data_IF_164541966559
#
_entry.id   IF_164541966559
#
_cell.length_a   1.000
_cell.length_b   1.000
_cell.length_c   1.000
_cell.angle_alpha   90.00
_cell.angle_beta   90.00
_cell.angle_gamma   90.00
#
_symmetry.space_group_name_H-M   'P 1'
#
loop_
_entity.id
_entity.type
_entity.pdbx_description
1 polymer ?
#
# COMPACT_ATOMS: atom_id res chain seq x y z
N UNK A 1 6.35 -5.09 10.57
CA UNK A 1 5.47 -5.27 11.78
C UNK A 1 4.98 -6.54 11.60
N UNK A 2 4.99 -7.38 12.56
CA UNK A 2 3.92 -8.19 12.58
C UNK A 2 2.72 -8.42 12.50
N UNK A 3 2.20 -9.66 11.41
CA UNK A 3 0.88 -9.32 11.32
C UNK A 3 0.14 -8.87 12.31
N UNK A 4 -0.98 -8.20 12.32
CA UNK A 4 -2.19 -8.71 13.08
C UNK A 4 -3.11 -9.50 13.14
N UNK A 5 -2.58 -10.26 14.44
CA UNK A 5 -3.63 -11.96 14.81
C UNK A 5 -4.75 -11.46 15.59
N UNK A 6 -5.98 -11.49 14.47
CA UNK A 6 -6.90 -11.63 15.60
C UNK A 6 -7.02 -13.02 16.15
N UNK A 7 -7.64 -13.30 17.93
CA UNK A 7 -7.32 -14.57 18.82
C UNK A 7 -8.40 -14.83 18.30
N UNK A 8 -9.79 -13.98 18.72
CA UNK A 8 -11.15 -14.85 18.95
C UNK A 8 -12.42 -13.30 18.73
N UNK A 9 -13.42 -14.39 18.75
CA UNK A 9 -14.55 -13.37 18.09
C UNK A 9 -15.13 -13.02 19.77
N UNK A 10 -15.68 -12.22 20.12
CA UNK A 10 -16.56 -11.64 21.01
C UNK A 10 -17.84 -12.71 20.75
N UNK A 11 -18.08 -12.64 22.05
CA UNK A 11 -19.56 -13.71 21.95
C UNK A 11 -20.56 -12.70 21.54
N UNK A 12 -20.66 -11.30 21.68
CA UNK A 12 -21.50 -10.04 21.50
C UNK A 12 -21.24 -9.40 19.87
N UNK A 13 -20.48 -10.20 19.14
CA UNK A 13 -19.90 -9.31 17.57
C UNK A 13 -21.41 -9.89 16.71
N UNK A 14 -21.72 -9.08 15.89
CA UNK A 14 -22.63 -10.08 14.63
C UNK A 14 -21.78 -10.33 13.58
N UNK A 15 -20.86 -10.13 13.34
CA UNK A 15 -19.73 -10.38 12.50
C UNK A 15 -18.69 -11.86 12.75
N UNK A 16 -19.12 -12.75 13.01
CA UNK A 16 -18.03 -13.57 13.16
C UNK A 16 -16.63 -13.91 12.04
N UNK A 17 -15.71 -14.01 12.42
CA UNK A 17 -14.45 -14.41 11.55
C UNK A 17 -14.71 -15.67 12.25
N UNK A 18 -14.29 -16.51 10.65
CA UNK A 18 -13.89 -18.32 10.64
C UNK A 18 -13.01 -18.91 11.21
N UNK A 19 -13.21 -19.84 11.95
CA UNK A 19 -12.34 -20.73 12.15
C UNK A 19 -11.43 -20.09 13.52
N UNK A 20 -12.04 -19.04 14.43
CA UNK A 20 -11.81 -18.48 15.75
C UNK A 20 -12.27 -18.72 16.54
N UNK A 21 -11.91 -19.41 17.70
CA UNK A 21 -12.97 -19.03 18.98
C UNK A 21 -13.76 -18.04 19.24
N UNK A 22 -15.24 -18.57 19.99
CA UNK A 22 -15.73 -17.61 21.01
C UNK A 22 -15.32 -17.30 21.92
N UNK A 23 -15.38 -15.74 22.30
CA UNK A 23 -15.05 -15.84 23.82
C UNK A 23 -16.36 -14.97 24.29
N UNK A 24 -16.38 -15.20 26.01
CA UNK A 24 -17.02 -14.46 26.99
C UNK A 24 -16.92 -13.13 26.62
N UNK A 25 -17.46 -12.07 25.93
CA UNK A 25 -16.76 -10.30 26.04
C UNK A 25 -17.67 -9.43 27.08
N UNK A 26 -18.39 -10.72 27.94
CA UNK A 26 -19.94 -9.29 29.19
C UNK A 26 -19.28 -8.62 30.00
N UNK A 27 -18.23 -9.27 30.18
CA UNK A 27 -17.58 -7.99 31.83
C UNK A 27 -16.63 -6.64 30.57
N UNK A 28 -17.13 -6.07 29.62
CA UNK A 28 -16.71 -5.20 28.66
C UNK A 28 -18.22 -4.45 28.10
N UNK A 29 -18.20 -3.30 28.11
CA UNK A 29 -19.45 -2.56 27.71
C UNK A 29 -19.86 -1.89 26.64
N UNK A 30 -18.92 -3.27 25.64
CA UNK A 30 -19.42 -3.07 24.09
C UNK A 30 -20.31 -2.43 22.93
N UNK A 31 -21.91 -1.87 24.02
CA UNK A 31 -22.44 -0.95 23.08
C UNK A 31 -22.21 0.31 23.45
N UNK A 32 -21.57 0.86 24.36
CA UNK A 32 -21.18 2.32 24.22
C UNK A 32 -19.08 2.56 23.96
N UNK A 33 -19.04 2.73 22.98
CA UNK A 33 -17.83 3.10 22.78
C UNK A 33 -16.82 3.95 23.48
N UNK A 34 -17.25 5.07 24.58
CA UNK A 34 -16.49 5.65 25.13
C UNK A 34 -16.70 5.10 26.85
N UNK A 35 -17.82 3.67 27.27
CA UNK A 35 -17.45 3.31 27.87
C UNK A 35 -16.55 1.67 27.81
N UNK A 36 -16.24 1.38 26.50
CA UNK A 36 -15.08 0.38 26.27
C UNK A 36 -13.89 0.91 26.22
N UNK A 37 -13.87 2.43 26.33
CA UNK A 37 -12.31 3.20 26.41
C UNK A 37 -11.77 3.11 27.86
N UNK A 38 -13.14 3.57 28.81
CA UNK A 38 -12.81 3.87 30.02
C UNK A 38 -12.81 2.67 30.63
N UNK A 39 -12.82 1.50 30.56
CA UNK A 39 -12.55 0.23 30.92
C UNK A 39 -10.82 0.26 31.25
N UNK A 40 -9.88 0.32 30.14
CA UNK A 40 -8.61 0.52 30.25
C UNK A 40 -7.90 1.47 30.27
N UNK A 41 -8.90 2.90 29.88
CA UNK A 41 -7.97 4.06 29.83
C UNK A 41 -7.45 4.80 30.59
N UNK A 42 -6.56 4.90 31.86
CA UNK A 42 -5.78 5.66 33.00
C UNK A 42 -6.33 4.46 33.63
N UNK A 43 -6.96 3.57 34.01
CA UNK A 43 -7.21 2.71 35.03
C UNK A 43 -6.03 1.72 35.89
N UNK A 44 -4.73 1.80 35.10
CA UNK A 44 -3.86 0.97 35.69
C UNK A 44 -2.63 0.70 35.06
N UNK A 45 -1.27 0.19 35.54
CA UNK A 45 -0.15 0.99 34.73
C UNK A 45 -0.44 -0.32 33.75
N UNK A 46 0.43 0.08 32.19
CA UNK A 46 0.11 -0.65 30.83
C UNK A 46 -1.41 -0.82 30.62
N UNK A 47 -2.25 -0.79 30.70
CA UNK A 47 -3.89 -0.07 30.06
C UNK A 47 -4.26 1.04 29.44
N UNK A 48 -4.69 0.31 28.60
CA UNK A 48 -4.49 1.75 27.47
C UNK A 48 -6.42 1.56 26.95
N UNK A 49 -6.85 2.51 26.26
CA UNK A 49 -8.39 2.49 25.45
C UNK A 49 -8.32 3.76 24.51
N UNK A 50 -9.03 3.96 23.89
CA UNK A 50 -9.69 5.30 22.89
C UNK A 50 -10.48 4.22 22.48
N UNK A 51 -11.40 5.83 22.15
CA UNK A 51 -12.63 5.89 21.30
C UNK A 51 -12.78 7.00 19.91
N UNK A 52 -12.98 6.27 19.16
CA UNK A 52 -12.93 7.78 17.97
C UNK A 52 -14.59 7.53 17.26
N UNK A 53 -15.31 8.20 17.06
CA UNK A 53 -16.16 8.33 15.78
C UNK A 53 -15.56 7.86 14.74
N UNK A 54 -16.36 7.34 13.62
CA UNK A 54 -15.90 6.85 12.54
C UNK A 54 -15.42 8.07 11.99
N UNK A 55 -14.42 7.78 11.13
CA UNK A 55 -14.31 9.32 10.22
C UNK A 55 -15.19 8.95 8.59
N UNK A 56 -16.11 9.47 8.28
CA UNK A 56 -16.36 9.75 6.88
C UNK A 56 -18.07 8.87 6.95
N UNK A 57 -18.35 8.56 8.09
CA UNK A 57 -19.82 7.59 8.01
C UNK A 57 -20.31 7.95 9.70
N UNK A 58 -21.50 6.93 9.52
CA UNK A 58 -22.03 6.37 11.06
C UNK A 58 -21.37 5.38 11.91
N UNK A 59 -21.51 5.61 13.19
CA UNK A 59 -21.00 4.48 13.92
C UNK A 59 -19.75 5.56 14.84
N UNK A 60 -19.14 4.27 15.27
CA UNK A 60 -17.74 4.06 16.18
C UNK A 60 -16.92 3.27 16.14
N UNK A 61 -15.72 3.31 16.67
CA UNK A 61 -14.65 2.38 16.98
C UNK A 61 -13.99 2.73 18.39
N UNK A 62 -13.86 1.71 19.20
CA UNK A 62 -13.13 1.94 20.12
C UNK A 62 -12.30 -0.11 20.62
N UNK A 63 -11.19 0.73 21.30
CA UNK A 63 -10.33 -0.43 21.81
C UNK A 63 -10.33 -0.35 23.18
N UNK A 64 -9.78 -1.18 24.26
CA UNK A 64 -9.80 -1.65 25.31
C UNK A 64 -8.47 -2.48 25.61
N UNK A 65 -7.29 -2.57 26.68
CA UNK A 65 -6.74 -3.44 27.43
C UNK A 65 -7.90 -4.32 28.14
N UNK A 66 -7.67 -5.65 27.86
CA UNK A 66 -8.86 -6.24 28.39
C UNK A 66 -8.43 -5.99 30.56
N UNK A 67 -9.34 -5.77 31.64
CA UNK A 67 -9.07 -6.17 32.90
C UNK A 67 -8.32 -7.13 33.78
N UNK A 68 -9.11 -7.99 33.09
CA UNK A 68 -8.65 -9.66 33.62
C UNK A 68 -6.78 -10.47 32.92
N UNK A 69 -6.99 -10.04 31.89
CA UNK A 69 -5.66 -10.25 30.71
C UNK A 69 -5.24 -9.18 30.18
N UNK A 70 -4.34 -8.61 30.98
CA UNK A 70 -3.27 -7.24 30.26
C UNK A 70 -2.85 -7.70 29.17
N UNK A 71 -2.30 -8.65 28.92
CA UNK A 71 -1.81 -9.54 27.42
C UNK A 71 -2.46 -9.22 26.40
N UNK A 72 -3.67 -9.03 26.20
CA UNK A 72 -4.82 -9.00 25.61
C UNK A 72 -5.53 -7.34 25.74
N UNK A 73 -6.21 -7.13 24.59
CA UNK A 73 -7.28 -6.06 23.99
C UNK A 73 -8.65 -6.30 23.58
N UNK A 74 -9.61 -5.95 23.71
CA UNK A 74 -10.82 -5.88 22.88
C UNK A 74 -10.73 -4.45 22.26
N UNK A 75 -11.33 -5.02 20.45
CA UNK A 75 -11.25 -4.23 19.75
C UNK A 75 -13.06 -4.35 19.33
N UNK A 76 -13.86 -2.98 19.59
CA UNK A 76 -15.19 -2.77 18.87
C UNK A 76 -15.01 -2.04 17.79
N UNK A 77 -15.66 -2.76 16.54
CA UNK A 77 -16.50 -1.38 15.78
C UNK A 77 -18.40 -1.82 15.65
N UNK A 78 -18.69 -0.43 15.56
CA UNK A 78 -20.53 -0.55 15.80
C UNK A 78 -20.66 0.43 14.02
N UNK A 79 -21.43 -0.31 13.76
CA UNK A 79 -21.97 0.76 12.11
C UNK A 79 -23.57 0.57 13.16
N UNK A 80 -24.47 1.37 12.89
CA UNK A 80 -25.74 1.52 12.82
C UNK A 80 -26.41 0.34 11.94
N UNK A 81 -26.30 0.43 10.92
CA UNK A 81 -27.07 -0.03 9.71
C UNK A 81 -26.56 -1.83 10.23
N UNK A 82 -24.75 -1.86 10.05
CA UNK A 82 -24.34 -3.00 10.00
C UNK A 82 -24.10 -3.61 11.18
N UNK A 83 -24.74 -3.58 12.43
CA UNK A 83 -24.06 -3.74 13.78
C UNK A 83 -22.85 -3.86 14.03
N UNK A 84 -22.48 -4.66 14.56
CA UNK A 84 -21.26 -4.79 15.50
C UNK A 84 -19.88 -5.76 15.32
N UNK A 85 -18.93 -5.33 15.11
CA UNK A 85 -17.61 -6.29 15.47
C UNK A 85 -17.19 -6.28 16.12
N UNK A 86 -16.78 -7.57 17.48
CA UNK A 86 -16.03 -7.40 18.72
C UNK A 86 -14.78 -8.59 18.59
N UNK A 87 -14.02 -8.64 18.66
CA UNK A 87 -12.55 -8.99 18.28
C UNK A 87 -11.36 -8.56 19.07
N UNK A 88 -11.15 -9.64 19.57
CA UNK A 88 -10.06 -10.30 20.70
C UNK A 88 -8.76 -9.82 20.10
N UNK A 89 -7.65 -9.29 20.20
CA UNK A 89 -6.35 -9.21 20.07
C UNK A 89 -5.41 -9.32 20.82
N UNK A 90 -4.18 -9.98 20.75
CA UNK A 90 -2.90 -8.72 21.85
C UNK A 90 -2.77 -7.67 22.08
N UNK A 91 -2.88 -7.62 23.32
CA UNK A 91 -2.56 -6.11 23.42
C UNK A 91 -2.12 -4.74 22.61
N UNK A 92 -0.71 -5.02 22.37
CA UNK A 92 -0.01 -4.33 21.62
C UNK A 92 -0.21 -4.33 19.58
N UNK A 93 -1.51 -5.11 19.71
CA UNK A 93 -1.42 -4.65 18.25
C UNK A 93 -3.26 -4.06 18.37
N UNK A 94 -4.01 -3.67 19.60
CA UNK A 94 -5.28 -3.28 20.08
C UNK A 94 -5.53 -2.10 18.67
N UNK A 95 -3.83 -0.84 18.82
CA UNK A 95 -3.98 0.07 18.50
C UNK A 95 -3.41 0.29 16.86
N UNK A 96 -3.22 -0.93 16.48
CA UNK A 96 -3.06 -0.98 15.06
C UNK A 96 -4.52 -1.52 14.14
N UNK A 97 -5.18 -2.13 14.97
CA UNK A 97 -6.80 -2.56 14.60
C UNK A 97 -7.37 -1.68 14.55
N UNK A 98 -6.91 -0.55 15.48
CA UNK A 98 -7.84 0.61 15.49
C UNK A 98 -7.88 1.40 14.84
N UNK A 99 -6.43 1.59 13.88
CA UNK A 99 -5.75 2.34 13.32
C UNK A 99 -6.43 1.66 11.79
N UNK A 100 -6.52 0.51 11.37
CA UNK A 100 -7.27 -0.10 10.28
C UNK A 100 -8.29 0.20 10.13
N UNK A 101 -9.35 0.17 11.47
CA UNK A 101 -10.79 0.71 11.15
C UNK A 101 -10.96 2.05 11.07
N UNK A 102 -10.20 3.19 11.43
CA UNK A 102 -10.37 4.94 11.07
C UNK A 102 -11.08 4.88 9.73
N UNK A 103 -10.76 3.90 8.72
CA UNK A 103 -11.93 4.27 6.95
C UNK A 103 -12.52 3.52 7.08
N UNK A 104 -13.12 3.52 5.73
CA UNK A 104 -14.34 2.88 5.15
C UNK A 104 -14.44 1.19 5.21
N UNK A 105 -13.37 0.47 5.52
CA UNK A 105 -14.02 -1.22 5.82
C UNK A 105 -14.30 -1.36 6.81
N UNK A 106 -15.60 -1.96 6.66
CA UNK A 106 -16.31 -2.28 8.06
C UNK A 106 -15.60 -3.60 8.63
N UNK A 107 -15.03 -4.13 7.95
CA UNK A 107 -14.68 -5.86 8.44
C UNK A 107 -13.33 -6.06 7.23
N UNK A 108 -12.93 -7.18 8.25
CA UNK A 108 -11.75 -7.80 7.18
C UNK A 108 -11.75 -9.28 7.08
N UNK A 109 -11.65 -9.98 5.80
CA UNK A 109 -11.25 -11.44 5.85
C UNK A 109 -10.60 -11.96 4.96
N UNK A 110 -10.21 -13.19 5.08
CA UNK A 110 -9.52 -13.93 3.82
C UNK A 110 -8.24 -13.23 3.52
N UNK A 111 -6.82 -12.90 4.40
CA UNK A 111 -5.72 -12.10 3.96
C UNK A 111 -5.71 -11.09 4.02
N UNK A 112 -7.24 -10.49 4.30
CA UNK A 112 -6.85 -8.66 4.10
C UNK A 112 -8.02 -7.78 3.20
N UNK A 113 -8.91 -8.71 2.80
CA UNK A 113 -10.01 -8.38 1.73
C UNK A 113 -10.95 -7.82 2.97
N UNK A 114 -11.33 -6.95 2.57
CA UNK A 114 -12.64 -6.06 3.28
C UNK A 114 -13.90 -6.09 2.39
N UNK A 115 -14.75 -5.16 3.52
CA UNK A 115 -16.44 -5.11 2.98
C UNK A 115 -16.56 -3.74 3.89
N UNK A 116 -17.45 -2.62 3.11
CA UNK A 116 -17.41 -1.39 3.40
C UNK A 116 -19.53 -1.32 3.96
N UNK A 117 -19.78 -2.60 3.54
CA UNK A 117 -21.46 -2.52 3.69
C UNK A 117 -21.84 -2.77 2.70
N UNK A 118 -21.17 -2.76 1.15
CA UNK A 118 -22.04 -3.02 -0.34
C UNK A 118 -20.87 -3.66 -0.96
N UNK A 119 -19.83 -3.69 -0.72
CA UNK A 119 -19.03 -4.24 -1.92
C UNK A 119 -17.42 -4.68 -1.73
N UNK A 120 -17.06 -5.91 -1.50
CA UNK A 120 -15.96 -6.39 -1.30
C UNK A 120 -14.94 -5.97 -1.97
N UNK A 121 -13.94 -5.32 -1.69
CA UNK A 121 -12.23 -5.23 -1.86
C UNK A 121 -11.45 -6.33 -1.62
N UNK A 122 -10.40 -5.89 -2.59
CA UNK A 122 -8.99 -6.73 -2.07
C UNK A 122 -8.34 -6.42 -0.99
N UNK A 123 -7.45 -6.87 -0.95
CA UNK A 123 -6.31 -6.34 0.30
C UNK A 123 -5.69 -4.89 -0.05
N UNK A 124 -5.79 -4.03 0.31
CA UNK A 124 -5.27 -2.87 0.24
C UNK A 124 -3.72 -2.76 0.17
N UNK A 125 -3.18 -2.82 -1.67
CA UNK A 125 -1.71 -2.94 -1.82
C UNK A 125 -1.01 -2.00 -2.66
N UNK A 126 -2.10 -1.54 -3.55
CA UNK A 126 -1.27 -0.45 -4.63
C UNK A 126 -1.39 1.01 -4.11
N UNK A 127 -0.59 1.15 -3.24
CA UNK A 127 -0.57 3.34 -3.37
C UNK A 127 -1.27 4.39 -4.33
N UNK A 128 -1.67 4.74 -4.30
CA UNK A 128 -2.08 6.08 -5.12
C UNK A 128 -0.95 7.24 -4.14
N UNK A 129 -0.04 7.14 -4.97
CA UNK A 129 0.35 8.76 -4.17
C UNK A 129 -0.24 9.95 -4.83
N UNK A 130 -0.94 10.38 -6.00
CA UNK A 130 -2.01 11.30 -5.95
C UNK A 130 -2.81 11.48 -5.28
N UNK A 131 -4.05 10.83 -4.70
CA UNK A 131 -5.06 10.40 -3.63
C UNK A 131 -4.39 9.96 -2.69
N UNK A 132 -2.98 10.44 -2.26
CA UNK A 132 -2.31 9.81 -0.90
C UNK A 132 -3.54 8.63 0.10
N UNK A 133 -3.63 7.90 -1.13
CA UNK A 133 -4.58 6.40 -0.59
C UNK A 133 -4.35 4.90 -1.40
N UNK A 134 -4.84 3.91 -0.83
CA UNK A 134 -4.48 2.50 -1.50
C UNK A 134 -5.72 2.50 -2.49
N UNK A 135 -5.25 2.32 -3.86
CA UNK A 135 -6.19 2.05 -5.07
C UNK A 135 -7.16 0.80 -4.26
N UNK A 136 -8.60 0.99 -4.28
CA UNK A 136 -9.46 0.14 -3.66
C UNK A 136 -9.80 -0.60 -4.90
N UNK A 137 -9.66 -2.05 -5.02
CA UNK A 137 -9.91 -2.59 -6.30
C UNK A 137 -10.99 -4.16 -5.86
N UNK A 138 -12.47 -3.69 -6.05
CA UNK A 138 -13.38 -4.36 -5.64
C UNK A 138 -13.28 -6.04 -6.48
N UNK A 139 -13.80 -6.99 -5.56
CA UNK A 139 -13.78 -8.12 -6.01
C UNK A 139 -14.65 -8.73 -6.89
N UNK A 140 -14.47 -9.10 -8.24
CA UNK A 140 -15.33 -9.61 -9.21
C UNK A 140 -16.10 -10.85 -8.76
N UNK A 141 -17.27 -10.51 -8.78
CA UNK A 141 -18.26 -11.76 -8.57
C UNK A 141 -18.22 -12.05 -6.80
N UNK A 142 -18.03 -11.60 -6.49
CA UNK A 142 -18.24 -11.46 -5.03
C UNK A 142 -19.49 -12.05 -4.43
N UNK A 143 -19.52 -12.68 -3.45
CA UNK A 143 -21.00 -13.08 -2.93
C UNK A 143 -20.40 -13.19 -0.83
N UNK A 144 -21.22 -12.33 -0.37
CA UNK A 144 -21.17 -12.61 1.17
C UNK A 144 -21.66 -14.04 2.15
N UNK A 145 -20.87 -14.19 2.55
CA UNK A 145 -21.52 -15.51 2.80
C UNK A 145 -21.46 -15.47 4.52
N UNK A 146 -23.20 -15.60 4.68
CA UNK A 146 -23.58 -14.92 6.23
C UNK A 146 -23.28 -16.17 7.27
N UNK A 147 -24.17 -15.91 8.44
CA UNK A 147 -23.92 -16.88 9.60
C UNK A 147 -24.92 -18.09 8.90
N UNK A 148 -25.92 -18.09 8.38
CA UNK A 148 -27.29 -18.20 8.27
C UNK A 148 -27.37 -19.25 6.62
N UNK A 149 -26.21 -18.80 5.99
CA UNK A 149 -25.73 -19.60 4.88
C UNK A 149 -24.67 -20.86 5.79
N UNK A 150 -24.24 -20.87 6.63
CA UNK A 150 -23.31 -21.21 7.62
C UNK A 150 -24.06 -22.59 8.94
N UNK A 151 -25.09 -22.26 8.85
CA UNK A 151 -26.45 -23.08 9.80
C UNK A 151 -26.70 -24.00 9.43
N UNK A 152 -26.45 -24.94 9.03
CA UNK A 152 -27.10 -26.21 8.75
C UNK A 152 -27.44 -27.32 9.21
N UNK A 153 -28.02 -28.52 9.03
CA UNK A 153 -28.12 -29.69 9.84
C UNK A 153 -27.09 -30.53 10.36
N UNK A 154 -25.86 -29.95 10.13
CA UNK A 154 -24.65 -30.58 10.54
C UNK A 154 -24.00 -29.95 11.92
N UNK A 155 -24.66 -28.55 12.13
CA UNK A 155 -24.56 -27.82 13.34
C UNK A 155 -25.36 -28.21 14.27
N UNK A 156 -24.51 -28.27 15.59
CA UNK A 156 -25.20 -28.10 17.07
C UNK A 156 -24.68 -27.49 18.19
N UNK A 157 -25.83 -26.45 18.46
CA UNK A 157 -25.26 -25.83 19.69
C UNK A 157 -24.79 -25.97 21.06
N UNK A 158 -25.57 -27.59 21.25
CA UNK A 158 -25.62 -27.78 22.59
C UNK A 158 -23.51 -28.50 22.82
N UNK A 159 -23.21 -28.92 21.61
CA UNK A 159 -21.68 -29.07 20.93
C UNK A 159 -21.20 -28.38 21.06
N UNK A 160 -21.57 -26.68 20.73
CA UNK A 160 -21.28 -25.44 20.84
C UNK A 160 -20.19 -25.17 22.14
N UNK A 161 -19.66 -23.73 21.83
CA UNK A 161 -18.63 -23.61 23.23
C UNK A 161 -17.93 -22.35 22.99
N UNK A 162 -18.45 -21.41 24.11
CA UNK A 162 -18.31 -19.59 24.10
C UNK A 162 -17.39 -20.20 25.37
N UNK A 163 -15.60 -19.64 25.08
CA UNK A 163 -14.77 -20.28 25.84
C UNK A 163 -14.61 -18.76 27.16
N UNK A 164 -13.97 -18.64 28.04
CA UNK A 164 -13.90 -17.51 29.22
C UNK A 164 -12.05 -17.24 28.75
N UNK A 165 -12.15 -15.63 29.08
CA UNK A 165 -11.05 -15.30 28.55
C UNK A 165 -9.78 -15.40 29.15
N UNK A 166 -9.83 -15.96 30.56
CA UNK A 166 -8.97 -16.47 31.05
C UNK A 166 -8.23 -17.60 30.51
N UNK A 167 -9.37 -18.59 30.06
CA UNK A 167 -9.10 -20.03 29.41
C UNK A 167 -8.62 -19.95 27.81
N UNK A 168 -8.28 -18.86 27.42
CA UNK A 168 -7.57 -18.35 25.98
C UNK A 168 -5.91 -18.75 26.24
N UNK A 169 -5.88 -19.87 25.33
CA UNK A 169 -4.34 -19.95 25.03
C UNK A 169 -3.77 -19.19 23.58
N UNK A 170 -2.92 -18.16 24.22
CA UNK A 170 -2.45 -17.01 23.02
C UNK A 170 -1.87 -17.52 21.82
N UNK A 171 -0.86 -18.67 22.37
CA UNK A 171 0.30 -19.12 21.64
C UNK A 171 -0.26 -20.77 20.68
N UNK A 172 -1.17 -21.13 20.86
CA UNK A 172 -1.61 -22.26 20.31
C UNK A 172 -2.42 -22.07 19.36
N UNK A 173 -1.86 -22.41 17.74
CA UNK A 173 -2.94 -22.45 16.54
C UNK A 173 -4.28 -22.29 17.10
N UNK A 174 -5.18 -21.68 17.28
CA UNK A 174 -6.76 -21.45 17.65
C UNK A 174 -6.86 -22.15 16.07
N UNK A 175 -6.94 -23.14 15.51
CA UNK A 175 -7.94 -23.89 14.74
C UNK A 175 -8.82 -24.48 15.59
N UNK A 176 -9.74 -23.99 15.94
CA UNK A 176 -11.17 -24.95 16.04
C UNK A 176 -12.09 -25.92 15.52
N UNK A 177 -11.71 -27.20 16.24
CA UNK A 177 -12.62 -28.00 15.73
C UNK A 177 -13.89 -28.37 16.15
N UNK A 178 -14.67 -28.00 15.35
CA UNK A 178 -15.84 -28.28 15.37
C UNK A 178 -16.96 -26.79 15.06
N UNK A 179 -15.93 -25.43 14.34
CA UNK A 179 -16.39 -24.02 14.54
C UNK A 179 -18.19 -24.05 14.08
N UNK A 180 -18.36 -25.02 13.19
CA UNK A 180 -19.74 -24.93 13.27
C UNK A 180 -20.42 -25.33 14.28
N UNK A 181 -20.16 -26.52 15.41
CA UNK A 181 -21.06 -26.14 16.69
C UNK A 181 -20.81 -25.01 17.39
N UNK A 182 -19.78 -24.18 17.25
CA UNK A 182 -19.37 -23.14 17.72
C UNK A 182 -20.11 -21.86 17.62
N UNK A 183 -20.48 -21.89 16.05
CA UNK A 183 -21.55 -20.95 15.48
C UNK A 183 -22.75 -20.79 16.26
N UNK A 184 -23.09 -22.13 16.01
CA UNK A 184 -24.53 -22.54 16.29
C UNK A 184 -24.40 -22.15 17.55
N UNK A 185 -23.80 -22.36 18.81
CA UNK A 185 -23.94 -21.41 20.29
C UNK A 185 -23.79 -20.51 20.34
N UNK A 186 -23.22 -20.18 19.50
CA UNK A 186 -23.32 -17.84 19.37
C UNK A 186 -24.40 -17.62 18.84
N UNK A 187 -24.62 -18.36 18.06
CA UNK A 187 -26.84 -18.23 17.62
C UNK A 187 -27.52 -18.08 18.12
N UNK A 188 -27.22 -19.29 18.85
CA UNK A 188 -28.85 -19.14 19.98
C UNK A 188 -28.34 -18.31 21.57
N UNK A 189 -26.78 -18.17 21.79
CA UNK A 189 -27.09 -17.10 22.40
C UNK A 189 -26.96 -15.64 22.27
N UNK A 190 -27.49 -15.27 21.38
CA UNK A 190 -27.88 -13.93 20.63
C UNK A 190 -29.33 -13.20 21.45
N UNK A 191 -28.93 -11.77 21.91
CA UNK A 191 -29.90 -11.31 22.74
C UNK A 191 -30.68 -10.89 21.52
N UNK A 192 -31.87 -10.14 22.31
CA UNK A 192 -32.95 -8.87 21.65
C UNK A 192 -32.57 -7.94 21.13
N UNK A 193 -32.11 -7.42 19.66
CA UNK A 193 -32.17 -6.38 18.95
C UNK A 193 -30.46 -6.55 18.57
N UNK A 194 -29.90 -7.99 18.05
CA UNK A 194 -28.95 -8.59 17.27
C UNK A 194 -29.58 -8.68 15.89
N UNK A 195 -28.39 -8.52 14.66
CA UNK A 195 -29.11 -8.57 13.66
C UNK A 195 -29.04 -9.86 13.23
N UNK A 196 -30.18 -10.08 11.96
CA UNK A 196 -30.50 -11.00 11.71
C UNK A 196 -29.58 -11.77 11.13
N UNK A 197 -29.33 -13.67 11.36
CA UNK A 197 -28.25 -14.23 11.03
C UNK A 197 -27.76 -13.89 9.37
N UNK A 198 -28.82 -13.80 8.13
CA UNK A 198 -28.15 -13.25 7.37
C UNK A 198 -27.62 -12.30 6.88
N UNK A 199 -27.69 -11.11 7.86
CA UNK A 199 -27.15 -10.22 7.71
C UNK A 199 -25.92 -10.48 8.72
N UNK A 200 -25.66 -11.33 9.29
CA UNK A 200 -24.16 -11.25 9.88
C UNK A 200 -23.20 -11.74 8.94
N UNK A 201 -22.12 -11.00 8.33
CA UNK A 201 -21.23 -11.22 7.37
C UNK A 201 -20.21 -12.08 8.10
N UNK A 202 -19.71 -13.67 7.45
CA UNK A 202 -18.84 -14.74 8.00
C UNK A 202 -17.75 -14.28 6.99
N UNK A 203 -17.97 -14.75 5.45
CA UNK A 203 -16.33 -14.86 5.07
C UNK A 203 -17.22 -14.58 3.72
N UNK A 204 -16.18 -14.23 2.46
CA UNK A 204 -16.34 -13.95 1.52
C UNK A 204 -16.18 -15.43 0.64
N UNK A 205 -17.07 -15.20 -0.74
CA UNK A 205 -16.79 -16.30 -1.47
C UNK A 205 -16.72 -15.50 -3.13
N UNK A 206 -15.62 -15.86 -3.62
CA UNK A 206 -15.72 -15.35 -4.62
C UNK A 206 -14.25 -16.37 -5.63
N UNK A 207 -14.87 -16.37 -7.10
CA UNK A 207 -14.05 -17.09 -8.01
C UNK A 207 -12.14 -16.94 -8.01
N UNK A 208 -11.94 -15.71 -7.30
CA UNK A 208 -10.38 -15.67 -7.58
C UNK A 208 -9.70 -16.06 -5.88
N UNK A 209 -10.91 -16.92 -5.00
CA UNK A 209 -10.52 -17.26 -3.72
C UNK A 209 -10.84 -18.85 -3.77
N UNK A 210 -11.40 -19.53 -4.69
CA UNK A 210 -11.15 -20.41 -5.03
C UNK A 210 -10.30 -21.28 -5.21
N UNK A 211 -9.53 -22.47 -4.34
CA UNK A 211 -8.70 -23.51 -4.15
C UNK A 211 -7.56 -23.75 -5.10
N UNK A 212 -8.26 -23.82 -6.35
CA UNK A 212 -7.71 -24.52 -7.44
C UNK A 212 -6.84 -23.12 -8.52
N UNK A 213 -7.68 -22.21 -8.56
CA UNK A 213 -7.04 -20.98 -8.35
C UNK A 213 -5.96 -20.40 -7.53
N UNK A 214 -5.44 -20.66 -6.67
CA UNK A 214 -4.84 -19.86 -5.92
C UNK A 214 -3.20 -20.46 -6.34
N UNK A 215 -1.85 -19.40 -5.96
CA UNK A 215 -1.03 -19.28 -6.21
C UNK A 215 -0.09 -19.46 -5.07
N UNK A 216 0.87 -20.44 -4.71
CA UNK A 216 1.57 -21.17 -4.36
C UNK A 216 3.31 -19.80 -4.12
N UNK A 217 4.22 -20.20 -3.09
CA UNK A 217 5.50 -18.86 -2.97
C UNK A 217 6.10 -19.06 -4.52
N UNK A 218 6.17 -20.15 -5.27
CA UNK A 218 6.94 -20.19 -6.57
C UNK A 218 6.15 -19.18 -7.67
N UNK A 219 4.82 -19.58 -7.92
CA UNK A 219 4.33 -19.08 -9.14
C UNK A 219 3.83 -17.08 -8.55
N UNK A 220 3.46 -17.18 -7.13
CA UNK A 220 3.25 -15.46 -6.75
C UNK A 220 5.03 -14.73 -6.76
N UNK A 221 6.26 -15.74 -6.08
CA UNK A 221 7.74 -14.72 -6.76
C UNK A 221 7.41 -14.32 -7.80
N UNK A 222 7.14 -15.82 -9.10
CA UNK A 222 7.29 -15.40 -10.31
C UNK A 222 6.61 -14.16 -10.99
N UNK A 223 5.34 -13.47 -10.50
CA UNK A 223 4.20 -12.94 -10.55
C UNK A 223 5.12 -11.63 -10.19
N UNK A 224 5.82 -11.30 -9.01
CA UNK A 224 6.45 -10.17 -8.64
C UNK A 224 7.86 -10.09 -9.10
N UNK A 225 8.53 -10.94 -10.13
CA UNK A 225 9.94 -10.88 -10.92
C UNK A 225 10.92 -11.29 -9.99
N UNK A 226 10.48 -11.92 -8.75
CA UNK A 226 11.57 -12.47 -7.99
C UNK A 226 11.90 -14.01 -7.87
N UNK A 227 13.08 -14.42 -7.10
CA UNK A 227 12.98 -15.71 -6.76
C UNK A 227 12.14 -16.30 -5.85
N UNK A 228 11.78 -17.61 -5.36
CA UNK A 228 11.43 -18.16 -4.80
C UNK A 228 11.77 -17.81 -3.20
N UNK A 229 13.36 -17.94 -3.52
CA UNK A 229 14.04 -18.16 -2.27
C UNK A 229 14.22 -16.26 -1.45
N UNK A 230 13.56 -15.39 -2.39
CA UNK A 230 13.70 -13.68 -1.80
C UNK A 230 12.09 -13.79 -1.39
N UNK A 231 10.95 -14.43 -1.53
CA UNK A 231 9.93 -14.47 -1.33
C UNK A 231 9.82 -14.90 0.17
N UNK A 232 10.26 -16.41 0.07
CA UNK A 232 10.53 -17.01 1.73
C UNK A 232 11.41 -16.06 2.45
N UNK A 233 12.46 -15.52 2.26
CA UNK A 233 13.22 -14.65 2.96
C UNK A 233 12.58 -13.13 3.79
N UNK A 234 11.55 -12.74 2.77
CA UNK A 234 10.71 -11.53 3.04
C UNK A 234 9.25 -12.11 3.92
N UNK A 235 9.17 -12.98 4.10
CA UNK A 235 7.87 -14.27 4.81
C UNK A 235 8.61 -14.39 6.06
N UNK A 236 9.84 -14.88 6.11
CA UNK A 236 10.59 -15.40 7.23
C UNK A 236 10.56 -14.08 8.31
N UNK A 237 10.79 -12.89 7.34
CA UNK A 237 11.37 -11.25 8.09
C UNK A 237 10.00 -10.77 8.52
N UNK A 238 8.99 -11.05 8.74
CA UNK A 238 7.67 -10.46 8.58
C UNK A 238 7.53 -9.48 8.08
N UNK A 239 8.49 -8.82 6.41
CA UNK A 239 8.39 -7.80 5.54
C UNK A 239 6.57 -7.93 5.18
N UNK A 240 6.49 -6.18 5.82
CA UNK A 240 4.76 -5.47 5.90
C UNK A 240 4.72 -5.38 4.31
N UNK A 241 5.46 -5.54 3.33
CA UNK A 241 5.10 -5.12 2.05
C UNK A 241 4.07 -6.42 0.85
N UNK A 242 4.46 -7.59 2.38
CA UNK A 242 3.74 -9.01 1.24
C UNK A 242 2.26 -9.39 1.63
N UNK A 243 1.46 -9.73 0.75
CA UNK A 243 0.14 -9.36 1.30
C UNK A 243 0.22 -10.45 2.03
N UNK A 244 -0.79 -10.72 3.10
CA UNK A 244 -1.17 -11.67 4.20
C UNK A 244 -1.58 -12.95 2.76
N UNK A 245 -1.51 -14.02 3.18
CA UNK A 245 -2.17 -15.29 2.33
C UNK A 245 -3.37 -15.43 2.53
N UNK A 246 -3.83 -15.49 1.27
CA UNK A 246 -5.96 -15.92 1.58
C UNK A 246 -5.95 -16.98 2.19
N UNK A 247 -4.93 -18.31 2.18
CA UNK A 247 -5.35 -19.70 3.13
C UNK A 247 -3.45 -19.87 2.93
N UNK A 248 -3.50 -21.38 4.12
CA UNK A 248 -2.28 -22.38 4.42
C UNK A 248 -3.03 -23.64 3.85
N UNK A 249 -2.69 -23.82 3.28
CA UNK A 249 -2.77 -25.69 2.63
C UNK A 249 -1.77 -26.33 2.61
N UNK A 250 -1.55 -27.29 3.94
CA UNK A 250 -0.68 -28.37 4.27
C UNK A 250 0.93 -27.30 4.76
N UNK A 251 0.01 -26.23 5.62
CA UNK A 251 1.70 -25.59 6.04
C UNK A 251 1.95 -24.38 4.84
N UNK A 252 1.40 -24.40 3.82
CA UNK A 252 2.06 -23.57 2.39
C UNK A 252 1.28 -22.56 2.25
N UNK A 253 1.33 -21.10 2.74
CA UNK A 253 0.72 -20.25 2.07
C UNK A 253 0.33 -20.25 0.41
N UNK A 254 -0.76 -19.69 -0.01
CA UNK A 254 -1.69 -19.26 -0.97
C UNK A 254 -1.97 -17.88 -1.14
N UNK A 255 -1.77 -17.49 -2.11
CA UNK A 255 -2.46 -16.32 -2.49
C UNK A 255 -3.35 -16.49 -3.95
N UNK A 256 -4.34 -15.60 -3.76
CA UNK A 256 -5.38 -15.28 -4.86
C UNK A 256 -4.33 -14.71 -6.22
N UNK A 257 -4.60 -15.26 -7.54
CA UNK A 257 -3.56 -14.61 -8.25
C UNK A 257 -3.86 -13.11 -8.08
N UNK A 258 -5.26 -12.24 -8.25
CA UNK A 258 -5.21 -10.78 -8.40
C UNK A 258 -4.02 -10.27 -7.13
N UNK A 259 -4.66 -10.93 -6.11
CA UNK A 259 -3.70 -10.37 -5.07
C UNK A 259 -2.34 -10.14 -5.38
N UNK A 260 -1.61 -11.31 -5.94
CA UNK A 260 -0.59 -11.64 -6.16
C UNK A 260 0.27 -10.27 -7.14
N UNK A 261 -0.79 -10.51 -8.27
CA UNK A 261 -0.61 -9.59 -9.34
C UNK A 261 -0.80 -7.73 -8.76
N UNK A 262 -1.84 -7.28 -7.61
CA UNK A 262 -1.93 -5.91 -7.08
C UNK A 262 -0.12 -5.95 -6.39
N UNK A 263 0.36 -6.91 -5.35
CA UNK A 263 1.20 -6.88 -5.01
C UNK A 263 2.62 -6.75 -6.29
N UNK A 264 2.67 -7.08 -7.18
CA UNK A 264 3.92 -7.00 -7.89
C UNK A 264 3.49 -5.58 -8.82
N UNK A 265 2.64 -5.41 -9.01
CA UNK A 265 2.12 -3.90 -9.65
C UNK A 265 2.70 -2.51 -8.48
N UNK A 266 2.85 -3.26 -7.60
CA UNK A 266 3.30 -1.63 -6.10
C UNK A 266 5.06 -1.93 -5.99
N UNK A 267 5.12 -3.52 -6.38
CA UNK A 267 6.54 -3.66 -6.43
C UNK A 267 7.26 -2.89 -8.12
N UNK A 268 6.83 -2.95 -8.84
CA UNK A 268 6.85 -2.16 -10.10
C UNK A 268 7.02 -0.42 -10.00
N UNK A 269 5.78 0.01 -9.27
CA UNK A 269 5.64 1.48 -9.14
C UNK A 269 6.60 1.97 -7.50
N UNK A 270 7.18 0.86 -6.98
CA UNK A 270 8.09 1.73 -6.03
C UNK A 270 9.35 2.30 -6.48
N UNK A 271 10.00 2.92 -5.52
CA UNK A 271 11.15 4.04 -5.82
C UNK A 271 12.22 3.28 -6.51
N UNK A 272 12.52 2.24 -6.23
CA UNK A 272 13.47 0.57 -6.87
C UNK A 272 12.85 0.54 -8.34
N UNK A 273 11.33 0.11 -8.55
CA UNK A 273 10.93 -0.09 -9.85
C UNK A 273 10.88 0.95 -10.48
N UNK A 274 10.73 2.34 -10.31
CA UNK A 274 10.94 3.30 -11.02
C UNK A 274 12.45 3.37 -11.32
N UNK A 275 12.86 3.34 -10.26
CA UNK A 275 15.05 3.57 -10.70
C UNK A 275 15.47 2.65 -12.09
N UNK A 276 14.64 1.07 -11.87
CA UNK A 276 15.18 0.29 -12.91
C UNK A 276 14.94 0.84 -14.14
N UNK A 277 14.05 1.51 -14.47
CA UNK A 277 13.42 1.83 -15.73
C UNK A 277 14.40 3.12 -16.09
N UNK A 278 14.80 3.66 -15.31
CA UNK A 278 15.52 4.80 -15.42
C UNK A 278 17.20 4.58 -15.17
N UNK A 279 17.68 3.39 -15.64
CA UNK A 279 18.74 2.59 -15.17
C UNK A 279 19.35 1.99 -16.94
N UNK A 280 20.88 2.69 -17.25
CA UNK A 280 21.15 2.00 -18.66
C UNK A 280 21.41 0.04 -18.30
N UNK A 281 21.78 -0.05 -16.90
CA UNK A 281 22.37 -1.53 -16.86
C UNK A 281 21.11 -2.58 -16.58
N UNK A 282 20.24 -2.27 -15.86
CA UNK A 282 18.97 -2.64 -14.99
C UNK A 282 19.67 -3.19 -13.78
N UNK A 283 20.53 -3.03 -13.44
CA UNK A 283 21.54 -3.39 -11.71
C UNK A 283 20.60 -2.37 -10.79
N UNK A 284 19.84 -2.34 -9.69
CA UNK A 284 19.41 -1.01 -8.82
C UNK A 284 21.26 -0.65 -8.27
N UNK A 285 22.08 -0.56 -8.20
CA UNK A 285 23.39 0.01 -8.31
C UNK A 285 24.05 0.78 -8.82
N UNK A 286 23.45 0.96 -10.49
CA UNK A 286 23.64 1.66 -11.81
C UNK A 286 23.24 3.35 -11.51
N UNK A 287 23.85 4.23 -12.27
CA UNK A 287 23.52 5.54 -12.28
C UNK A 287 22.21 5.86 -13.12
N UNK A 288 21.22 7.00 -12.86
CA UNK A 288 20.10 7.00 -13.87
C UNK A 288 20.94 7.21 -15.07
N UNK A 289 20.07 7.59 -16.05
CA UNK A 289 20.32 7.92 -16.96
C UNK A 289 20.80 8.89 -17.33
N UNK A 290 20.33 10.19 -16.30
CA UNK A 290 20.95 11.58 -16.50
C UNK A 290 22.06 11.58 -16.03
N UNK A 291 22.02 11.04 -15.01
CA UNK A 291 23.83 11.23 -14.24
C UNK A 291 24.58 10.23 -14.62
N UNK A 292 24.75 9.21 -15.33
CA UNK A 292 25.35 8.33 -16.47
C UNK A 292 25.60 9.53 -17.53
N UNK A 293 24.85 10.47 -18.06
CA UNK A 293 25.65 11.49 -19.05
C UNK A 293 26.21 12.25 -18.56
N UNK A 294 26.04 12.83 -17.46
CA UNK A 294 26.75 13.56 -16.18
C UNK A 294 28.10 13.17 -16.32
N UNK A 295 28.27 12.12 -15.99
CA UNK A 295 29.72 10.98 -15.57
C UNK A 295 30.35 11.39 -16.78
N UNK A 296 29.93 11.00 -18.22
CA UNK A 296 30.71 10.74 -19.39
C UNK A 296 31.10 12.42 -19.88
N UNK A 297 30.36 13.58 -19.33
CA UNK A 297 30.73 14.67 -20.09
C UNK A 297 31.67 15.07 -18.78
N UNK A 298 31.86 14.65 -17.88
CA UNK A 298 32.67 15.28 -16.82
C UNK A 298 34.31 14.29 -17.09
N UNK A 299 33.69 13.07 -17.22
CA UNK A 299 35.04 12.07 -17.49
C UNK A 299 36.15 12.89 -18.94
N UNK A 300 34.68 12.69 -19.86
CA UNK A 300 35.72 13.39 -21.21
C UNK A 300 36.43 15.26 -20.72
N UNK A 301 35.86 16.07 -20.11
CA UNK A 301 36.39 16.97 -19.61
C UNK A 301 37.57 17.18 -18.61
N UNK A 302 37.41 16.09 -17.46
CA UNK A 302 38.40 16.04 -16.50
C UNK A 302 39.73 15.11 -17.81
N UNK A 303 39.64 14.31 -18.48
CA UNK A 303 40.66 13.97 -19.51
C UNK A 303 41.59 14.82 -20.26
N UNK A 304 40.80 15.98 -21.00
CA UNK A 304 41.10 16.84 -21.33
C UNK A 304 41.82 17.94 -20.64
N UNK A 305 41.16 17.98 -19.62
CA UNK A 305 42.21 19.05 -18.45
C UNK A 305 43.14 18.37 -18.09
N UNK A 306 43.53 17.26 -17.73
CA UNK A 306 44.47 16.30 -16.56
C UNK A 306 45.57 16.19 -17.41
N UNK A 307 45.05 15.44 -18.94
CA UNK A 307 46.07 14.49 -19.68
C UNK A 307 46.19 15.61 -21.11
N UNK A 308 45.16 15.92 -21.69
CA UNK A 308 45.41 16.22 -22.98
C UNK A 308 45.99 18.53 -22.88
N UNK A 309 45.63 18.44 -21.57
CA UNK A 309 47.00 20.02 -21.00
C UNK A 309 48.40 19.38 -21.00
N UNK A 310 49.01 19.84 -21.81
CA UNK A 310 50.93 19.49 -21.35
C UNK A 310 51.29 19.90 -19.71
N UNK A 311 50.70 21.02 -19.60
CA UNK A 311 51.32 21.78 -18.27
C UNK A 311 50.73 21.01 -16.91
N UNK A 312 49.25 20.36 -17.32
CA UNK A 312 48.69 19.47 -16.30
C UNK A 312 49.56 18.11 -16.66
N UNK A 313 49.20 17.84 -17.48
CA UNK A 313 50.51 16.71 -17.56
C UNK A 313 51.80 16.03 -16.98
N UNK A 314 51.96 17.34 -17.40
CA UNK A 314 53.95 17.53 -16.22
C UNK A 314 53.57 17.35 -14.93
N UNK A 315 52.28 17.82 -14.39
CA UNK A 315 52.78 17.85 -12.69
C UNK A 315 52.44 16.52 -12.05
N UNK A 316 51.90 15.33 -13.17
CA UNK A 316 51.70 14.07 -12.41
C UNK A 316 53.33 13.63 -11.94
N UNK A 317 53.17 12.86 -11.35
CA UNK A 317 54.38 12.05 -11.24
C UNK A 317 55.17 11.26 -12.08
N UNK A 318 55.92 11.04 -12.57
CA UNK A 318 56.65 10.19 -13.88
C UNK A 318 56.33 8.68 -13.58
N UNK A 319 56.27 8.14 -12.52
CA UNK A 319 55.17 6.56 -12.94
C UNK A 319 53.83 6.34 -12.58
N UNK A 320 52.77 7.50 -12.63
CA UNK A 320 52.06 7.36 -13.34
C UNK A 320 51.61 8.74 -14.39
N UNK A 321 52.36 9.06 -14.90
CA UNK A 321 52.11 10.02 -16.19
C UNK A 321 52.08 9.13 -17.13
N UNK A 322 50.81 8.04 -17.48
CA UNK A 322 49.87 7.48 -18.37
C UNK A 322 49.05 7.74 -18.74
N UNK A 323 48.25 7.91 -19.83
CA UNK A 323 47.20 7.92 -20.49
C UNK A 323 45.98 7.35 -19.43
N UNK A 324 46.20 6.02 -18.98
CA UNK A 324 45.00 5.25 -18.81
C UNK A 324 45.26 5.67 -16.92
N UNK A 325 46.11 5.75 -16.48
CA UNK A 325 46.07 6.04 -14.95
C UNK A 325 45.33 7.57 -14.82
N UNK A 326 45.59 8.79 -16.08
CA UNK A 326 44.49 10.12 -15.88
C UNK A 326 43.21 9.56 -16.09
N UNK A 327 43.05 8.59 -17.06
CA UNK A 327 41.78 8.33 -17.52
C UNK A 327 40.93 7.63 -15.75
N UNK A 328 41.49 6.85 -15.63
CA UNK A 328 41.02 5.96 -14.32
C UNK A 328 40.63 7.04 -12.77
N UNK A 329 41.61 8.14 -13.23
CA UNK A 329 41.29 9.25 -12.10
C UNK A 329 40.43 10.31 -12.30
N UNK A 330 39.98 10.32 -13.94
CA UNK A 330 39.39 11.43 -14.02
C UNK A 330 38.15 10.52 -14.05
N UNK A 331 37.46 9.02 -14.60
CA UNK A 331 36.84 8.40 -14.40
C UNK A 331 36.01 8.56 -12.52
N UNK A 332 37.30 8.07 -11.75
CA UNK A 332 36.47 7.89 -10.52
C UNK A 332 35.73 9.92 -10.10
N UNK A 333 36.76 11.10 -10.25
CA UNK A 333 36.54 12.26 -10.42
C UNK A 333 34.94 12.43 -11.10
N UNK A 334 34.96 12.22 -11.99
CA UNK A 334 33.69 12.18 -12.49
C UNK A 334 32.21 11.60 -11.94
N UNK A 335 32.80 10.09 -11.71
CA UNK A 335 31.31 9.31 -10.83
C UNK A 335 31.18 10.33 -9.64
N UNK A 336 32.52 10.76 -8.77
CA UNK A 336 31.99 11.77 -7.58
C UNK A 336 31.19 12.52 -7.83
N UNK A 337 31.23 12.89 -9.19
CA UNK A 337 30.24 14.24 -9.15
C UNK A 337 28.89 13.83 -9.97
N UNK A 338 28.92 12.75 -10.05
CA UNK A 338 27.11 12.16 -10.75
C UNK A 338 26.68 11.78 -9.37
N UNK A 339 27.34 10.75 -8.76
CA UNK A 339 26.98 10.05 -6.93
C UNK A 339 26.85 11.66 -6.14
N UNK A 340 27.09 12.54 -6.21
CA UNK A 340 26.94 14.43 -5.51
C UNK A 340 26.11 14.78 -6.25
N UNK A 341 25.23 14.44 -6.96
CA UNK A 341 24.81 15.49 -8.06
C UNK A 341 23.63 16.39 -6.79
N UNK A 342 22.83 15.79 -6.19
CA UNK A 342 22.22 16.54 -4.88
C UNK A 342 22.81 17.57 -4.01
N UNK A 343 24.04 17.53 -3.93
CA UNK A 343 25.03 18.55 -3.07
C UNK A 343 25.22 19.59 -4.10
N UNK A 344 24.81 19.77 -5.28
CA UNK A 344 25.09 20.31 -6.68
C UNK A 344 24.01 20.98 -6.84
N UNK A 345 23.03 20.28 -7.48
CA UNK A 345 21.71 21.06 -7.87
C UNK A 345 20.70 20.77 -6.34
N UNK A 346 20.10 20.84 -5.80
CA UNK A 346 19.03 20.99 -4.82
C UNK A 346 17.82 20.01 -5.52
N UNK A 347 18.08 18.92 -5.58
CA UNK A 347 16.85 18.18 -6.28
C UNK A 347 15.23 18.82 -6.17
N UNK A 348 15.16 18.43 -4.50
CA UNK A 348 14.04 18.87 -3.87
C UNK A 348 13.24 20.08 -4.39
N UNK A 349 14.51 21.21 -4.18
CA UNK A 349 14.20 22.29 -4.37
C UNK A 349 13.58 22.91 -5.73
N UNK A 350 14.43 22.29 -6.86
CA UNK A 350 13.86 22.29 -8.07
C UNK A 350 12.69 21.53 -8.41
N UNK A 351 12.60 20.00 -8.08
CA UNK A 351 10.98 19.76 -8.66
C UNK A 351 9.99 20.64 -7.53
N UNK A 352 9.59 21.24 -6.53
CA UNK A 352 8.90 22.06 -6.38
C UNK A 352 8.64 23.02 -7.15
N UNK A 353 9.89 23.87 -7.54
CA UNK A 353 9.36 24.74 -8.57
C UNK A 353 8.66 24.55 -9.38
N UNK A 354 9.66 23.57 -10.25
CA UNK A 354 8.73 22.65 -11.77
C UNK A 354 7.40 22.44 -11.20
N UNK A 355 7.08 22.16 -10.57
CA UNK A 355 5.87 21.39 -10.10
C UNK A 355 4.81 23.11 -9.92
N UNK A 356 5.53 23.76 -9.39
CA UNK A 356 5.05 25.17 -9.23
C UNK A 356 4.68 25.77 -10.53
N UNK A 357 5.63 25.54 -11.59
CA UNK A 357 5.36 26.06 -12.80
C UNK A 357 4.39 25.65 -13.74
N UNK A 358 4.55 24.05 -13.80
CA UNK A 358 3.49 23.14 -14.22
C UNK A 358 2.05 23.45 -14.05
N UNK A 359 1.75 23.50 -13.09
CA UNK A 359 0.52 24.01 -12.07
C UNK A 359 -0.23 25.33 -12.40
N UNK A 360 0.90 26.41 -12.76
CA UNK A 360 0.63 27.49 -13.40
C UNK A 360 -0.01 27.71 -14.68
N UNK A 361 0.80 26.74 -15.21
CA UNK A 361 0.15 26.95 -17.25
C UNK A 361 -0.72 25.78 -17.27
N UNK A 362 -0.87 24.86 -16.42
CA UNK A 362 -2.01 24.52 -16.64
C UNK A 362 -3.49 25.16 -16.11
N UNK A 363 -3.20 25.73 -15.32
CA UNK A 363 -4.18 27.27 -14.58
C UNK A 363 -4.15 27.66 -15.96
N UNK A 364 -3.69 28.32 -16.47
CA UNK A 364 -3.10 29.42 -17.81
C UNK A 364 -4.59 28.61 -18.77
N UNK A 365 -3.99 27.41 -19.27
CA UNK A 365 -4.88 26.70 -19.71
C UNK A 365 -6.39 26.61 -19.81
N UNK A 366 -6.34 25.72 -18.44
CA UNK A 366 -8.03 25.51 -17.97
C UNK A 366 -8.50 26.85 -18.40
N UNK A 367 -8.37 27.90 -17.76
CA UNK A 367 -8.85 29.48 -18.10
C UNK A 367 -9.15 29.50 -19.66
N UNK A 368 -8.29 29.49 -20.31
CA UNK A 368 -8.66 29.48 -21.68
C UNK A 368 -9.64 28.72 -22.32
N UNK A 369 -9.21 27.77 -21.81
CA UNK A 369 -10.42 26.15 -22.95
C UNK A 369 -11.68 26.37 -21.84
N UNK A 370 -11.93 26.81 -20.33
CA UNK A 370 -13.38 27.08 -19.59
C UNK A 370 -13.89 28.11 -20.74
N UNK A 371 -13.43 29.16 -20.72
CA UNK A 371 -14.18 29.91 -21.45
C UNK A 371 -14.30 29.87 -23.18
N UNK A 372 -14.03 28.92 -23.59
CA UNK A 372 -14.23 28.24 -25.21
C UNK A 372 -15.06 26.68 -25.08
N UNK A 373 -14.77 25.90 -24.32
CA UNK A 373 -15.54 24.88 -24.32
C UNK A 373 -16.11 24.37 -23.24
N UNK A 374 -15.80 25.09 -21.93
CA UNK A 374 -16.49 24.71 -20.98
C UNK A 374 -15.99 23.07 -20.00
N UNK A 375 -15.14 22.33 -20.67
CA UNK A 375 -14.59 21.46 -20.11
C UNK A 375 -12.98 21.08 -20.83
N UNK A 376 -12.22 20.37 -19.99
CA UNK A 376 -11.02 20.65 -20.23
C UNK A 376 -10.33 18.59 -20.90
N UNK A 377 -10.41 18.91 -22.12
CA UNK A 377 -9.60 17.28 -22.60
C UNK A 377 -8.40 17.17 -22.70
N UNK A 378 -8.24 16.29 -22.98
CA UNK A 378 -6.61 15.36 -23.87
C UNK A 378 -6.18 16.18 -25.10
N UNK A 379 -5.04 16.82 -24.51
CA UNK A 379 -4.39 18.09 -25.37
C UNK A 379 -4.66 19.21 -25.64
N UNK A 380 -5.62 19.46 -24.06
CA UNK A 380 -5.87 20.75 -23.74
C UNK A 380 -4.67 21.49 -23.24
N UNK A 381 -4.12 20.49 -22.67
CA UNK A 381 -3.10 21.30 -21.44
C UNK A 381 -1.39 20.67 -22.21
N UNK A 382 -0.66 22.17 -22.37
CA UNK A 382 0.72 22.15 -23.12
C UNK A 382 1.27 23.13 -21.60
N UNK A 383 2.61 22.28 -21.95
CA UNK A 383 3.81 22.78 -21.23
C UNK A 383 4.63 23.62 -21.99
N UNK A 384 5.57 24.74 -21.63
CA UNK A 384 6.06 25.22 -22.60
C UNK A 384 7.78 24.81 -22.19
N UNK A 385 8.17 24.81 -23.16
CA UNK A 385 9.41 24.09 -23.12
C UNK A 385 10.80 23.78 -22.71
N UNK A 386 10.87 25.41 -22.12
CA UNK A 386 11.80 25.20 -21.19
C UNK A 386 11.12 25.05 -19.41
N UNK A 387 10.14 24.61 -19.11
CA UNK A 387 9.89 24.03 -18.56
C UNK A 387 9.12 22.28 -18.31
N UNK A 388 9.11 21.72 -19.67
CA UNK A 388 9.19 20.45 -20.13
C UNK A 388 10.79 19.92 -20.28
N UNK A 389 11.75 20.81 -20.58
CA UNK A 389 12.95 20.49 -20.28
C UNK A 389 13.38 20.34 -18.62
N UNK A 390 13.14 21.38 -18.07
CA UNK A 390 13.28 21.16 -16.20
C UNK A 390 12.59 19.67 -15.76
N UNK A 391 11.35 19.09 -16.37
CA UNK A 391 10.44 18.28 -15.76
C UNK A 391 11.54 17.00 -16.00
N UNK A 392 12.01 16.96 -17.47
CA UNK A 392 12.60 15.79 -18.16
C UNK A 392 13.89 15.52 -17.46
N UNK A 393 14.72 16.65 -17.30
CA UNK A 393 15.91 16.71 -16.22
C UNK A 393 15.53 15.99 -14.95
N UNK A 394 14.84 16.93 -14.02
CA UNK A 394 14.18 15.96 -12.98
C UNK A 394 14.25 14.51 -12.95
N UNK A 395 13.09 14.02 -14.04
CA UNK A 395 13.06 12.63 -14.21
C UNK A 395 14.24 11.83 -14.73
N UNK A 396 14.97 12.19 -15.38
CA UNK A 396 16.62 11.42 -16.10
C UNK A 396 17.52 11.32 -14.69
N UNK A 397 17.47 12.48 -13.34
CA UNK A 397 18.43 12.67 -12.93
C UNK A 397 18.15 12.02 -11.16
N UNK A 398 16.92 11.99 -10.96
CA UNK A 398 16.58 11.60 -9.69
C UNK A 398 14.94 10.96 -9.99
N UNK A 399 15.29 9.47 -10.02
CA UNK A 399 14.09 8.88 -10.05
C UNK A 399 13.02 8.97 -9.04
N UNK A 400 13.43 9.17 -7.78
CA UNK A 400 12.60 8.76 -6.48
C UNK A 400 12.00 10.47 -6.04
N UNK A 401 12.77 11.38 -6.71
CA UNK A 401 12.13 12.25 -6.58
C UNK A 401 11.17 12.97 -7.59
N UNK A 402 11.44 12.40 -9.09
CA UNK A 402 10.41 12.43 -10.09
C UNK A 402 9.50 11.31 -10.09
N UNK A 403 9.11 10.44 -9.69
CA UNK A 403 7.98 9.68 -9.13
C UNK A 403 7.08 10.50 -8.13
N UNK A 404 7.31 11.11 -7.11
CA UNK A 404 6.75 12.05 -6.30
C UNK A 404 6.23 13.23 -6.80
N UNK A 405 7.36 14.02 -7.68
CA UNK A 405 7.01 15.36 -8.39
C UNK A 405 5.91 14.78 -9.18
N UNK A 406 5.75 13.82 -10.32
CA UNK A 406 4.85 13.28 -10.79
C UNK A 406 3.22 12.99 -10.26
N UNK A 407 3.03 12.77 -9.29
CA UNK A 407 2.49 12.01 -7.88
C UNK A 407 1.71 13.75 -7.74
N UNK A 408 2.44 14.64 -7.39
CA UNK A 408 2.02 15.97 -6.74
C UNK A 408 1.24 16.81 -7.59
N UNK A 409 2.19 16.60 -8.95
CA UNK A 409 1.49 17.37 -10.17
C UNK A 409 -0.04 16.66 -10.55
N UNK A 410 -0.08 15.54 -10.74
CA UNK A 410 -1.10 15.38 -10.68
C UNK A 410 -2.36 15.44 -9.57
N UNK A 411 -2.35 14.83 -8.43
CA UNK A 411 -2.98 14.74 -7.08
C UNK A 411 -3.35 16.43 -7.00
N UNK A 412 -2.25 17.61 -7.28
CA UNK A 412 -2.46 18.74 -7.21
C UNK A 412 -3.81 19.58 -8.39
N UNK A 413 -3.20 18.96 -9.59
CA UNK A 413 -4.39 19.29 -11.05
C UNK A 413 -5.91 19.23 -10.50
N UNK A 414 -5.76 17.38 -10.23
CA UNK A 414 -7.18 17.26 -9.46
C UNK A 414 -7.55 18.12 -8.58
N UNK A 415 -7.44 17.94 -7.33
CA UNK A 415 -7.62 19.24 -6.50
C UNK A 415 -8.02 20.45 -6.07
N UNK A 416 -6.95 20.77 -7.28
CA UNK A 416 -7.09 22.47 -6.94
C UNK A 416 -7.72 23.09 -8.11
N UNK A 417 -7.13 22.37 -9.40
CA UNK A 417 -7.61 22.79 -10.96
C UNK A 417 -9.22 21.48 -11.79
N UNK A 418 -9.38 20.86 -10.89
CA UNK A 418 -10.49 20.04 -10.98
C UNK A 418 -10.06 19.01 -12.33
N UNK A 419 -8.98 19.33 -12.78
CA UNK A 419 -8.48 18.40 -14.13
C UNK A 419 -8.94 16.87 -13.75
N UNK A 420 -9.11 15.83 -14.53
CA UNK A 420 -8.85 14.55 -14.26
C UNK A 420 -7.58 14.01 -14.79
N UNK A 421 -7.52 13.09 -13.76
CA UNK A 421 -5.92 12.63 -13.91
C UNK A 421 -5.45 11.85 -14.97
N UNK A 422 -6.31 11.32 -16.08
CA UNK A 422 -5.70 10.88 -17.19
C UNK A 422 -5.78 12.18 -18.24
N UNK A 423 -5.85 13.21 -17.89
CA UNK A 423 -6.07 14.24 -19.04
C UNK A 423 -4.28 14.72 -18.48
N UNK A 424 -4.22 15.35 -17.13
CA UNK A 424 -2.78 15.72 -16.98
C UNK A 424 -2.01 14.82 -16.98
N UNK A 425 -2.24 13.29 -16.87
CA UNK A 425 -1.19 12.54 -17.47
C UNK A 425 -0.72 12.61 -18.64
N UNK A 426 -2.12 12.83 -19.72
CA UNK A 426 -1.37 12.88 -21.13
C UNK A 426 -0.51 13.99 -22.10
N UNK A 427 -1.46 15.16 -20.62
CA UNK A 427 -0.51 16.40 -20.88
C UNK A 427 1.37 15.92 -20.80
N UNK A 428 1.30 15.62 -19.64
CA UNK A 428 3.00 15.22 -18.82
C UNK A 428 3.28 14.71 -20.05
N UNK A 429 2.81 13.50 -20.34
CA UNK A 429 3.33 12.52 -22.13
C UNK A 429 3.94 12.94 -23.09
N UNK A 430 2.98 14.43 -23.58
CA UNK A 430 3.33 14.92 -24.71
C UNK A 430 4.24 15.46 -24.82
N UNK A 431 4.12 16.51 -23.31
CA UNK A 431 5.08 17.58 -23.35
C UNK A 431 6.94 16.49 -23.09
N UNK A 432 7.09 15.59 -22.01
CA UNK A 432 7.82 15.06 -22.24
C UNK A 432 8.37 14.06 -23.66
N UNK A 433 7.47 13.88 -24.80
CA UNK A 433 7.84 13.02 -25.81
C UNK A 433 7.96 14.15 -26.70
N UNK A 434 7.64 15.23 -26.79
CA UNK A 434 8.06 16.62 -27.79
C UNK A 434 9.69 17.10 -27.17
N UNK A 435 9.15 17.34 -26.00
CA UNK A 435 10.68 18.28 -25.54
C UNK A 435 11.91 17.42 -24.94
N UNK A 436 11.18 16.25 -24.65
CA UNK A 436 12.11 15.75 -23.74
C UNK A 436 13.51 14.82 -24.05
N UNK A 437 14.36 14.55 -23.43
CA UNK A 437 15.69 14.08 -23.97
C UNK A 437 15.76 12.34 -24.07
N UNK A 438 14.46 11.70 -22.99
CA UNK A 438 14.23 10.79 -23.04
C UNK A 438 13.48 9.79 -23.92
N UNK A 439 13.93 8.47 -24.35
CA UNK A 439 13.30 7.53 -25.06
C UNK A 439 12.01 7.88 -25.12
N UNK A 440 10.59 7.91 -26.25
CA UNK A 440 9.15 7.76 -26.02
C UNK A 440 8.61 7.12 -25.26
N UNK A 441 9.44 5.36 -25.23
CA UNK A 441 8.95 4.22 -24.79
C UNK A 441 9.23 3.87 -23.42
N UNK A 442 10.49 5.21 -22.95
CA UNK A 442 11.39 4.84 -21.51
C UNK A 442 10.30 6.24 -20.60
N UNK A 443 9.68 7.11 -21.34
CA UNK A 443 9.11 7.98 -21.17
C UNK A 443 7.47 7.22 -20.06
N UNK A 444 6.86 7.17 -21.33
CA UNK A 444 6.29 5.70 -21.01
C UNK A 444 6.01 5.20 -20.16
N UNK A 445 6.87 4.41 -20.07
CA UNK A 445 7.16 3.34 -18.74
C UNK A 445 7.62 3.79 -17.66
N UNK A 446 7.89 4.81 -17.51
CA UNK A 446 8.22 5.85 -16.09
C UNK A 446 7.12 6.38 -15.93
N UNK A 447 6.36 6.74 -16.69
CA UNK A 447 4.55 7.17 -16.30
C UNK A 447 3.88 6.49 -15.91
N UNK A 448 3.93 5.55 -16.80
CA UNK A 448 3.38 4.20 -16.54
C UNK A 448 3.06 3.47 -14.92
N UNK A 449 4.10 4.01 -14.30
CA UNK A 449 5.02 3.31 -13.08
C UNK A 449 5.05 4.68 -11.85
N UNK A 450 4.85 5.77 -12.28
CA UNK A 450 5.24 7.08 -11.15
C UNK A 450 3.30 7.62 -11.43
N UNK A 451 2.55 7.84 -12.27
CA UNK A 451 1.21 8.07 -12.65
C UNK A 451 0.07 7.34 -11.78
N UNK A 452 -1.19 7.65 -10.91
CA UNK A 452 -2.09 6.85 -10.53
C UNK A 452 -2.15 5.72 -10.85
N UNK A 453 -2.38 4.51 -10.25
CA UNK A 453 -2.65 3.17 -10.70
C UNK A 453 -3.95 3.45 -11.95
N UNK A 454 -4.26 2.77 -13.17
CA UNK A 454 -5.47 2.99 -13.67
C UNK A 454 -6.63 2.22 -13.01
N UNK A 455 -7.57 2.81 -12.88
CA UNK A 455 -8.85 2.70 -11.88
C UNK A 455 -9.33 1.11 -12.99
N UNK A 456 -9.23 0.29 -12.73
CA UNK A 456 -9.79 -1.21 -13.37
C UNK A 456 -11.22 -0.60 -13.36
N UNK A 457 -11.49 0.01 -14.95
CA UNK A 457 -13.16 0.10 -15.15
C UNK A 457 -13.66 -1.47 -15.17
N UNK A 458 -15.07 -1.38 -13.97
CA UNK A 458 -15.19 -2.76 -13.78
C UNK A 458 -15.35 -3.67 -14.94
#
# INVERSE_FOLDING_TARGET
MSYLRVLANGSSTDHPVPDLPFVDDTHIPTADGKAVEAVGRNRGNGMWGRFDRSRGGEGWLAFTTDPLRQDLAWCVRAHPEHGRSVLLVRDGDGAALHTDWTGRPLLFRSGGYFWDGTTWFRPLQVWDGASESFAERPVKAARTVSAADLLDDSTDAEQGRIRKIATIDVEAALTVQGWGHDLARWAAARGDGALPLHQCVVKLSAPELAGDQLLGVAETAQTAGIAASTLRAYLARGQSEVPPPQTVLGGRSMWARPVAADWAEQRRRSDEGVHSVLTSDGTGHALSVGAQRIQERFHASFTAQLWDNPDQRKRWALRHRTKDEVERTAQELAWSVAVSLDEIVPMHHLAAAVRSAVLAEFRSDVERVRTRSGSVEKGDLNLDLAIAKMLDWVIRHDSAVARRLVQEIVGRAHRELEIEPPVTAYGLEQALALDGELDSAVVREFLERALPPATQAG
#
